data_IF_654170712898
#
_entry.id   IF_654170712898
#
_cell.length_a   1.000
_cell.length_b   1.000
_cell.length_c   1.000
_cell.angle_alpha   90.00
_cell.angle_beta   90.00
_cell.angle_gamma   90.00
#
_symmetry.space_group_name_H-M   'P 1'
#
loop_
_entity.id
_entity.type
_entity.pdbx_description
1 polymer ?
#
# COMPACT_ATOMS: atom_id res chain seq x y z
N UNK A 1 -15.57 -31.87 -46.35
CA UNK A 1 -14.35 -30.73 -46.15
C UNK A 1 -15.70 -30.39 -44.65
N UNK A 2 -15.48 -31.26 -43.79
CA UNK A 2 -16.01 -30.83 -42.80
C UNK A 2 -15.42 -28.94 -41.55
N UNK A 3 -16.28 -28.51 -40.68
CA UNK A 3 -15.45 -27.22 -40.88
C UNK A 3 -15.44 -27.83 -39.40
N UNK A 4 -14.17 -27.47 -38.68
CA UNK A 4 -13.58 -26.67 -37.63
C UNK A 4 -14.56 -26.71 -36.43
N UNK A 5 -15.00 -26.73 -35.33
CA UNK A 5 -15.43 -25.62 -34.11
C UNK A 5 -14.65 -24.77 -33.57
N UNK A 6 -14.69 -23.53 -33.53
CA UNK A 6 -14.21 -22.53 -32.85
C UNK A 6 -14.33 -22.81 -30.99
N UNK A 7 -13.50 -23.20 -30.47
CA UNK A 7 -13.09 -23.07 -29.10
C UNK A 7 -13.33 -21.17 -28.63
N UNK A 8 -15.08 -21.68 -28.09
CA UNK A 8 -15.34 -20.37 -27.32
C UNK A 8 -14.95 -20.71 -26.22
N UNK A 9 -13.84 -20.08 -25.70
CA UNK A 9 -12.85 -19.88 -24.57
C UNK A 9 -14.06 -19.35 -23.69
N UNK A 10 -14.98 -19.80 -22.72
CA UNK A 10 -16.20 -19.99 -21.74
C UNK A 10 -15.11 -18.97 -20.36
N UNK A 11 -14.70 -17.56 -20.72
CA UNK A 11 -14.55 -16.97 -19.70
C UNK A 11 -15.39 -17.14 -19.01
N UNK A 12 -15.16 -18.60 -17.66
CA UNK A 12 -16.36 -18.08 -16.26
C UNK A 12 -16.25 -17.22 -15.39
N UNK A 13 -16.81 -15.95 -15.66
CA UNK A 13 -17.25 -15.07 -14.79
C UNK A 13 -17.81 -15.90 -13.27
N UNK A 14 -16.56 -16.21 -12.43
CA UNK A 14 -17.17 -16.79 -10.88
C UNK A 14 -17.92 -15.48 -10.04
N UNK A 15 -19.00 -15.23 -10.44
CA UNK A 15 -19.55 -14.20 -9.74
C UNK A 15 -20.40 -15.19 -8.42
N UNK A 16 -19.62 -15.18 -7.33
CA UNK A 16 -19.88 -15.74 -5.81
C UNK A 16 -20.55 -14.10 -5.94
N UNK A 17 -22.41 -14.54 -5.96
CA UNK A 17 -23.27 -13.52 -5.74
C UNK A 17 -23.24 -13.63 -3.78
N UNK A 18 -22.37 -11.91 -3.67
CA UNK A 18 -22.01 -11.61 -2.30
C UNK A 18 -23.28 -11.34 -2.31
N UNK A 19 -24.93 -11.60 -1.68
CA UNK A 19 -26.12 -11.04 -1.16
C UNK A 19 -25.59 -9.85 -0.45
N UNK A 20 -25.96 -8.60 -1.02
CA UNK A 20 -25.91 -8.02 -0.28
C UNK A 20 -27.12 -7.49 0.92
N UNK A 21 -26.74 -8.05 1.93
CA UNK A 21 -27.61 -7.49 3.34
C UNK A 21 -27.17 -5.92 3.20
N UNK A 22 -28.26 -4.95 3.02
CA UNK A 22 -27.97 -3.52 2.96
C UNK A 22 -28.03 -3.70 4.47
N UNK A 23 -27.67 -3.55 5.68
CA UNK A 23 -27.78 -2.62 6.69
C UNK A 23 -28.00 -1.53 6.47
N UNK A 24 -29.15 -0.84 6.67
CA UNK A 24 -29.32 0.42 6.80
C UNK A 24 -28.81 0.70 8.36
N UNK A 25 -27.45 1.10 8.51
CA UNK A 25 -27.24 1.58 10.22
C UNK A 25 -28.04 3.22 9.81
N UNK A 26 -28.84 3.53 10.73
CA UNK A 26 -29.12 4.69 10.78
C UNK A 26 -28.06 5.66 12.03
N UNK A 27 -27.36 5.42 11.80
CA UNK A 27 -25.81 6.29 12.68
C UNK A 27 -25.33 7.31 11.21
N UNK A 28 -25.13 8.03 11.56
CA UNK A 28 -24.60 9.03 10.70
C UNK A 28 -23.42 8.67 10.05
N UNK A 29 -23.51 8.42 8.85
CA UNK A 29 -22.02 7.98 7.96
C UNK A 29 -20.91 8.93 8.43
N UNK A 30 -19.85 8.33 9.19
CA UNK A 30 -19.01 8.67 9.14
C UNK A 30 -18.49 9.49 8.23
N UNK A 31 -17.82 10.60 7.58
CA UNK A 31 -16.87 11.02 6.12
C UNK A 31 -15.53 10.65 6.04
N UNK A 32 -15.36 10.61 5.32
CA UNK A 32 -13.40 10.01 5.19
C UNK A 32 -12.74 10.71 5.91
N UNK A 33 -12.23 10.22 6.94
CA UNK A 33 -11.04 10.79 8.31
C UNK A 33 -10.03 10.19 8.15
N UNK A 34 -9.27 11.35 8.46
CA UNK A 34 -7.64 10.89 8.77
C UNK A 34 -7.67 10.62 10.23
N UNK A 35 -7.12 9.93 10.84
CA UNK A 35 -6.62 9.62 12.10
C UNK A 35 -5.56 9.07 12.48
N UNK A 36 -4.49 10.15 13.54
CA UNK A 36 -3.04 10.14 13.70
C UNK A 36 -3.08 9.50 15.37
N UNK A 37 -2.00 8.69 15.31
CA UNK A 37 -1.35 8.42 16.50
C UNK A 37 -0.67 9.25 17.79
N UNK A 38 -1.54 9.63 18.75
CA UNK A 38 -1.05 10.01 19.69
C UNK A 38 -0.02 9.31 20.68
N UNK A 39 0.53 10.06 21.56
CA UNK A 39 1.70 9.29 22.41
C UNK A 39 1.41 9.52 23.74
N UNK A 40 0.08 8.44 23.84
CA UNK A 40 -0.54 7.90 25.37
C UNK A 40 -0.24 6.62 25.63
N UNK A 41 -0.54 6.54 27.26
CA UNK A 41 0.07 5.14 27.27
C UNK A 41 -0.45 4.10 27.00
N UNK A 42 -1.90 3.46 25.79
CA UNK A 42 -2.58 3.06 25.64
C UNK A 42 -3.15 2.63 23.89
N UNK A 43 -2.16 3.41 23.33
CA UNK A 43 -2.09 3.16 21.58
C UNK A 43 -3.47 4.15 20.82
N UNK A 44 -3.90 4.91 21.19
CA UNK A 44 -5.03 5.77 20.70
C UNK A 44 -4.87 6.18 19.33
N UNK A 45 -5.72 6.12 18.55
CA UNK A 45 -5.89 6.97 17.53
C UNK A 45 -6.72 8.26 17.74
N UNK A 46 -6.78 9.33 17.51
CA UNK A 46 -7.67 10.27 17.43
C UNK A 46 -7.47 11.07 15.82
N UNK A 47 -8.61 12.06 15.69
CA UNK A 47 -9.54 12.19 14.31
C UNK A 47 -8.09 13.77 14.52
N UNK A 48 -7.66 13.63 13.27
CA UNK A 48 -6.76 14.43 12.78
C UNK A 48 -6.83 16.05 13.28
N UNK A 49 -8.25 16.51 13.25
CA UNK A 49 -9.01 17.29 13.27
C UNK A 49 -9.07 17.76 15.33
N UNK A 50 -9.33 17.04 15.71
CA UNK A 50 -9.28 16.86 17.27
C UNK A 50 -8.21 17.00 17.91
N UNK A 51 -7.12 16.39 17.26
CA UNK A 51 -5.25 16.98 17.72
C UNK A 51 -5.01 18.03 17.63
N UNK A 52 -4.97 18.92 19.22
CA UNK A 52 -3.77 20.42 18.82
C UNK A 52 -2.42 19.63 18.90
N UNK A 53 -1.83 19.14 17.67
CA UNK A 53 -0.76 19.00 17.44
C UNK A 53 0.09 20.42 17.38
N UNK A 54 0.99 20.52 18.17
CA UNK A 54 1.73 22.03 17.98
C UNK A 54 1.97 21.77 16.27
N UNK A 55 1.75 23.10 15.15
CA UNK A 55 1.65 23.05 14.16
C UNK A 55 3.18 23.34 14.05
N UNK A 56 4.03 22.35 13.96
CA UNK A 56 5.57 22.63 14.12
C UNK A 56 5.89 22.52 12.51
N UNK A 57 6.09 23.63 12.10
CA UNK A 57 6.88 23.49 11.12
C UNK A 57 8.04 22.49 10.76
N UNK A 58 8.05 21.52 9.14
CA UNK A 58 9.15 20.66 9.11
C UNK A 58 8.27 19.05 9.94
N UNK A 59 7.69 18.84 10.19
CA UNK A 59 6.87 17.90 10.31
C UNK A 59 7.20 16.43 9.82
N UNK A 60 7.37 15.51 9.55
CA UNK A 60 7.46 14.22 8.45
C UNK A 60 6.34 13.77 8.89
N UNK A 61 5.59 13.29 8.15
CA UNK A 61 4.33 12.68 7.85
C UNK A 61 4.21 11.36 7.21
N UNK A 62 3.49 10.42 7.96
CA UNK A 62 3.23 8.82 7.31
C UNK A 62 1.78 8.65 7.32
N UNK A 63 0.84 8.14 6.05
CA UNK A 63 -0.31 7.83 6.53
C UNK A 63 -0.75 6.33 5.22
N UNK A 64 -1.26 5.62 5.67
CA UNK A 64 -1.65 4.50 5.64
C UNK A 64 -2.64 4.58 5.29
N UNK A 65 -3.34 3.72 4.04
CA UNK A 65 -4.88 3.75 3.81
C UNK A 65 -5.47 2.75 2.61
N UNK A 66 -6.47 2.21 3.57
CA UNK A 66 -6.96 0.84 2.36
C UNK A 66 -7.70 0.99 1.22
N UNK A 67 -8.12 -0.11 0.79
CA UNK A 67 -8.80 -0.16 -0.83
C UNK A 67 -10.41 -0.52 -0.73
N UNK A 68 -10.42 -0.90 -1.82
CA UNK A 68 -12.06 -1.58 -2.09
C UNK A 68 -12.54 -2.85 -1.26
N UNK A 69 -13.71 -2.58 -0.46
CA UNK A 69 -14.68 -3.52 0.44
C UNK A 69 -13.42 -3.95 1.61
N UNK A 70 -12.34 -3.23 2.09
CA UNK A 70 -11.46 -3.52 3.23
C UNK A 70 -11.95 -4.00 4.40
N UNK A 71 -11.66 -4.95 5.01
CA UNK A 71 -12.27 -4.92 6.59
C UNK A 71 -10.88 -5.37 7.58
N UNK A 72 -10.05 -5.04 7.10
CA UNK A 72 -8.60 -5.62 8.22
C UNK A 72 -8.11 -4.08 8.76
N UNK A 73 -7.72 -4.48 9.87
CA UNK A 73 -7.26 -2.93 10.55
C UNK A 73 -5.71 -2.71 10.09
N UNK A 74 -5.30 -3.08 8.91
CA UNK A 74 -3.84 -2.81 8.44
C UNK A 74 -3.25 -1.85 8.47
N UNK A 75 -4.51 -0.90 8.22
CA UNK A 75 -3.49 0.50 7.72
C UNK A 75 -3.37 1.03 9.13
N UNK A 76 -4.24 0.90 9.99
CA UNK A 76 -4.40 1.36 11.47
C UNK A 76 -3.07 0.97 11.76
N UNK A 77 -2.92 -0.45 12.25
CA UNK A 77 -1.72 -1.05 12.69
C UNK A 77 -0.72 -0.66 12.14
N UNK A 78 -0.45 -0.27 10.99
CA UNK A 78 1.16 -0.22 9.91
C UNK A 78 1.43 1.27 10.65
N UNK A 79 0.34 1.89 11.19
CA UNK A 79 0.82 3.39 11.85
C UNK A 79 1.47 3.46 12.75
N UNK A 80 0.88 2.18 13.32
CA UNK A 80 1.14 2.00 14.86
C UNK A 80 2.30 1.79 15.06
N UNK A 81 2.82 0.31 13.78
CA UNK A 81 4.32 -0.16 13.95
C UNK A 81 5.28 0.58 13.84
N UNK A 82 5.28 1.37 12.00
CA UNK A 82 5.70 2.41 12.21
C UNK A 82 6.31 3.56 12.94
N UNK A 83 5.14 4.45 13.63
CA UNK A 83 5.35 5.25 15.06
C UNK A 83 6.44 4.44 15.52
N UNK A 84 6.14 3.47 16.26
CA UNK A 84 7.19 2.44 17.26
C UNK A 84 8.39 2.61 16.86
N UNK A 85 9.07 2.71 15.56
CA UNK A 85 9.96 3.02 15.42
C UNK A 85 11.11 4.51 14.28
N UNK A 86 9.93 5.13 14.66
CA UNK A 86 10.39 6.83 14.30
C UNK A 86 10.34 7.66 16.01
N UNK A 87 11.09 9.01 16.22
CA UNK A 87 11.08 9.88 16.80
C UNK A 87 9.63 10.53 16.59
N UNK A 88 8.42 10.73 17.71
CA UNK A 88 7.25 11.13 17.56
C UNK A 88 7.86 12.41 17.70
N UNK A 89 8.25 13.21 17.92
CA UNK A 89 8.59 14.48 18.22
C UNK A 89 8.94 15.10 16.69
N UNK A 90 9.25 14.18 15.42
CA UNK A 90 9.71 14.75 14.25
C UNK A 90 8.53 13.94 13.26
N UNK A 91 7.62 12.81 13.67
CA UNK A 91 6.82 12.30 12.92
C UNK A 91 5.60 11.97 13.62
N UNK A 92 4.62 12.61 12.52
CA UNK A 92 2.97 11.85 12.94
C UNK A 92 2.75 11.13 11.27
N UNK A 93 2.22 9.75 12.66
CA UNK A 93 2.17 8.44 11.41
C UNK A 93 0.44 8.45 11.83
N UNK A 94 -0.27 8.09 11.03
CA UNK A 94 -2.16 8.14 10.81
C UNK A 94 -2.64 7.05 9.72
N UNK A 95 -3.64 6.70 9.65
CA UNK A 95 -4.30 6.20 8.74
C UNK A 95 -5.59 6.97 8.06
N UNK A 96 -6.42 6.85 7.21
CA UNK A 96 -7.30 7.34 6.33
C UNK A 96 -8.05 6.36 6.35
N UNK A 97 -9.37 6.50 6.92
CA UNK A 97 -10.48 5.87 6.68
C UNK A 97 -11.61 6.27 5.95
N UNK A 98 -12.02 5.44 4.51
CA UNK A 98 -12.54 5.77 3.64
C UNK A 98 -14.42 4.39 3.73
N UNK A 99 -13.79 4.02 4.18
CA UNK A 99 -14.89 2.35 4.30
C UNK A 99 -15.77 2.27 3.97
N UNK A 100 -16.76 3.18 4.62
CA UNK A 100 -18.01 3.14 3.84
C UNK A 100 -18.48 4.00 2.54
N UNK A 101 -17.64 4.60 1.92
CA UNK A 101 -17.85 5.00 0.71
C UNK A 101 -16.91 4.13 -0.18
N UNK A 102 -15.85 3.11 0.36
CA UNK A 102 -15.44 2.33 -0.16
C UNK A 102 -16.61 1.19 -0.74
N UNK A 103 -17.65 0.51 -0.11
CA UNK A 103 -18.61 -0.63 0.40
C UNK A 103 -19.67 -0.36 -0.49
N UNK A 104 -19.08 -0.17 -1.85
CA UNK A 104 -19.81 -0.16 -2.83
C UNK A 104 -19.59 -1.84 -3.90
N UNK A 105 -20.62 -1.86 -5.03
CA UNK A 105 -20.92 -2.95 -5.69
C UNK A 105 -19.24 -3.50 -6.53
N UNK A 106 -19.01 -2.31 -7.11
CA UNK A 106 -18.43 -2.26 -8.50
C UNK A 106 -16.74 -1.63 -7.83
N UNK A 107 -15.52 -2.26 -7.79
CA UNK A 107 -14.32 -1.87 -7.33
C UNK A 107 -13.97 -0.49 -8.17
N UNK A 108 -14.63 -0.24 -9.89
CA UNK A 108 -14.46 0.87 -10.18
C UNK A 108 -14.82 1.91 -9.60
N UNK A 109 -15.87 1.58 -9.07
CA UNK A 109 -16.66 2.97 -8.42
C UNK A 109 -16.21 3.43 -7.40
N UNK A 110 -15.30 2.68 -6.28
CA UNK A 110 -14.22 2.72 -5.41
C UNK A 110 -13.05 3.47 -6.22
N UNK A 111 -12.67 2.95 -7.02
CA UNK A 111 -11.30 3.76 -7.52
C UNK A 111 -11.98 4.99 -8.06
N UNK A 112 -12.54 5.67 -8.85
CA UNK A 112 -13.18 6.26 -8.84
C UNK A 112 -13.69 7.74 -7.76
N UNK A 113 -14.46 7.18 -6.92
CA UNK A 113 -14.54 7.80 -5.28
C UNK A 113 -13.05 8.14 -4.42
N UNK A 114 -12.23 7.64 -4.70
CA UNK A 114 -10.67 7.36 -4.35
C UNK A 114 -10.14 8.56 -5.06
N UNK A 115 -10.74 8.73 -6.40
CA UNK A 115 -9.74 9.40 -7.47
C UNK A 115 -10.11 10.88 -6.98
N UNK A 116 -11.74 10.98 -6.91
CA UNK A 116 -12.41 12.35 -7.25
C UNK A 116 -12.54 12.87 -5.99
N UNK A 117 -12.59 11.86 -4.97
CA UNK A 117 -13.10 12.45 -3.60
C UNK A 117 -12.21 12.27 -2.71
N UNK A 118 -11.54 10.97 -2.27
CA UNK A 118 -11.06 10.77 -1.14
C UNK A 118 -9.88 11.40 -1.28
N UNK A 119 -9.37 11.26 -2.24
CA UNK A 119 -7.75 11.82 -2.14
C UNK A 119 -7.56 13.55 -2.01
N UNK A 120 -8.42 14.32 -2.83
CA UNK A 120 -8.94 15.58 -1.93
C UNK A 120 -9.22 15.64 -0.48
N UNK A 121 -9.99 15.01 0.02
CA UNK A 121 -10.41 15.29 1.54
C UNK A 121 -8.89 14.61 2.35
N UNK A 122 -7.69 13.81 2.02
CA UNK A 122 -6.96 13.09 2.42
C UNK A 122 -5.82 14.32 2.76
N UNK A 123 -5.84 15.02 1.38
CA UNK A 123 -4.58 16.40 1.56
C UNK A 123 -5.19 17.44 2.31
N UNK A 124 -6.55 18.07 1.82
CA UNK A 124 -7.10 18.33 2.71
C UNK A 124 -6.81 18.50 4.44
N UNK A 125 -6.61 17.31 4.71
CA UNK A 125 -6.90 16.97 6.14
C UNK A 125 -5.29 16.83 6.45
N UNK A 126 -3.94 16.17 5.75
CA UNK A 126 -2.95 16.49 5.99
C UNK A 126 -2.00 17.93 6.35
N UNK A 127 -3.10 18.37 5.25
CA UNK A 127 -2.53 20.16 5.59
C UNK A 127 -3.08 20.91 6.70
N UNK A 128 -4.09 20.13 7.21
CA UNK A 128 -4.16 20.74 8.08
C UNK A 128 -3.73 20.51 9.74
N UNK A 129 -2.81 19.10 9.25
CA UNK A 129 -1.74 18.70 10.59
C UNK A 129 -0.30 19.18 10.38
N UNK A 130 0.34 20.12 9.08
CA UNK A 130 1.69 20.95 9.08
C UNK A 130 1.03 21.83 7.37
N UNK A 131 0.96 23.10 7.46
CA UNK A 131 1.17 23.96 6.24
C UNK A 131 2.72 23.53 5.73
N UNK A 132 3.49 23.03 5.99
CA UNK A 132 4.73 22.95 5.64
C UNK A 132 5.92 21.92 6.11
N UNK A 133 5.02 20.32 5.90
CA UNK A 133 5.61 19.31 6.21
C UNK A 133 6.88 19.47 5.27
N UNK A 134 7.78 18.71 5.85
CA UNK A 134 9.87 18.38 5.10
C UNK A 134 9.45 17.20 4.45
N UNK A 135 8.43 16.01 4.60
CA UNK A 135 8.34 14.47 3.84
C UNK A 135 6.83 14.24 4.13
N UNK A 136 6.69 14.04 2.89
CA UNK A 136 5.08 12.84 3.41
C UNK A 136 5.64 11.90 2.87
N UNK A 137 4.92 10.57 3.46
CA UNK A 137 4.66 9.22 2.87
C UNK A 137 3.27 8.32 3.14
N UNK A 138 2.75 8.40 1.77
CA UNK A 138 1.26 8.18 1.61
C UNK A 138 1.70 6.78 1.40
N UNK A 139 1.15 5.66 1.83
CA UNK A 139 0.42 4.01 1.61
C UNK A 139 -0.61 3.65 1.16
N UNK A 140 -1.10 2.86 0.41
CA UNK A 140 -2.35 2.71 -0.05
C UNK A 140 -2.50 1.02 -0.60
N UNK A 141 -3.11 0.27 -0.30
CA UNK A 141 -3.58 -0.88 -1.33
C UNK A 141 -4.33 -0.51 -2.30
N UNK A 142 -4.55 -1.29 -3.46
CA UNK A 142 -5.79 -1.35 -4.29
C UNK A 142 -6.02 0.03 -4.68
N UNK A 143 -7.36 -0.07 -4.82
CA UNK A 143 -8.40 1.34 -5.29
C UNK A 143 -7.74 2.67 -4.55
N UNK A 144 -7.05 2.23 -3.34
CA UNK A 144 -6.28 3.38 -2.13
C UNK A 144 -5.47 4.08 -3.40
N UNK A 145 -4.85 3.36 -3.94
CA UNK A 145 -3.94 3.90 -4.52
C UNK A 145 -4.18 5.23 -5.12
N UNK A 146 -4.89 5.53 -6.19
CA UNK A 146 -6.24 6.88 -6.37
C UNK A 146 -5.80 7.73 -5.27
N UNK A 147 -6.32 7.17 -4.03
CA UNK A 147 -6.66 8.25 -2.85
C UNK A 147 -5.19 9.12 -2.97
N UNK A 148 -4.10 8.49 -2.50
CA UNK A 148 -2.86 8.75 -2.37
C UNK A 148 -2.53 9.37 -3.88
N UNK A 149 -2.58 8.95 -5.01
CA UNK A 149 -1.96 9.65 -5.64
C UNK A 149 -2.60 11.05 -5.93
N UNK A 150 -3.72 10.95 -5.86
CA UNK A 150 -4.46 12.33 -6.08
C UNK A 150 -3.85 13.60 -4.78
N UNK A 151 -3.87 13.12 -3.66
CA UNK A 151 -3.72 13.82 -2.50
C UNK A 151 -2.35 13.87 -2.69
N UNK A 152 -1.16 13.46 -3.26
CA UNK A 152 0.09 13.66 -3.64
C UNK A 152 0.32 15.05 -4.21
N UNK A 153 -0.50 14.94 -5.70
CA UNK A 153 -0.97 15.50 -6.79
C UNK A 153 -1.42 16.89 -5.74
N UNK A 154 -1.93 17.05 -4.81
CA UNK A 154 -2.69 18.66 -4.39
C UNK A 154 -1.30 19.08 -3.42
N UNK A 155 -1.21 18.24 -2.86
CA UNK A 155 -0.08 18.30 -1.42
C UNK A 155 1.33 18.99 -2.21
N UNK A 156 1.76 18.40 -3.28
CA UNK A 156 2.80 19.10 -4.22
C UNK A 156 2.48 20.33 -4.75
N UNK A 157 1.96 20.93 -5.06
CA UNK A 157 1.10 22.08 -5.28
C UNK A 157 0.92 23.24 -4.08
N UNK A 158 0.87 22.57 -3.11
CA UNK A 158 0.88 23.88 -2.05
C UNK A 158 1.67 23.52 -0.55
N UNK A 159 2.78 23.03 -1.52
CA UNK A 159 3.96 22.68 -0.01
C UNK A 159 5.60 22.15 -0.40
N UNK A 160 6.23 22.50 -0.17
CA UNK A 160 7.81 22.52 -0.30
C UNK A 160 8.08 20.86 0.10
N UNK A 161 6.99 19.64 0.58
CA UNK A 161 7.54 18.35 0.98
C UNK A 161 7.70 17.53 -0.06
N UNK A 162 9.13 16.73 0.34
CA UNK A 162 9.34 15.54 -0.11
C UNK A 162 8.26 14.63 -0.46
N UNK A 163 7.90 13.91 -1.98
CA UNK A 163 6.88 13.04 -1.25
C UNK A 163 7.55 11.60 -1.90
N UNK A 164 7.12 10.51 -0.95
CA UNK A 164 7.15 9.24 -1.02
C UNK A 164 5.79 8.49 -1.27
N UNK A 165 4.74 7.65 -2.54
CA UNK A 165 4.29 6.38 -2.41
C UNK A 165 4.91 5.38 -2.43
N UNK A 166 3.96 4.59 -1.43
CA UNK A 166 3.89 3.41 -1.90
C UNK A 166 2.38 2.56 -2.04
N UNK A 167 2.66 2.13 -3.62
CA UNK A 167 1.58 1.31 -3.82
C UNK A 167 1.64 -0.35 -3.25
N UNK A 168 0.86 -0.94 -2.78
CA UNK A 168 0.31 -2.05 -3.02
C UNK A 168 -0.60 -2.76 -3.58
N UNK A 169 0.04 -3.57 -4.87
CA UNK A 169 -0.81 -4.31 -5.57
C UNK A 169 -1.81 -3.07 -6.07
N UNK A 170 -1.87 -1.96 -6.92
CA UNK A 170 -2.85 -1.16 -7.24
C UNK A 170 -3.51 -1.45 -8.21
N UNK A 171 -4.87 -1.43 -7.98
CA UNK A 171 -5.85 -1.27 -8.75
C UNK A 171 -6.03 -0.81 -9.97
N UNK A 172 -6.08 -0.84 -10.94
CA UNK A 172 -6.32 -0.04 -12.26
C UNK A 172 -7.13 -0.34 -13.19
N UNK A 173 -8.45 0.41 -12.99
CA UNK A 173 -9.36 -0.15 -13.70
C UNK A 173 -9.70 -0.25 -15.32
N UNK A 174 -10.13 -1.14 -15.70
CA UNK A 174 -9.80 -1.41 -17.46
C UNK A 174 -10.54 -0.16 -18.17
N UNK A 175 -9.15 0.61 -19.00
CA UNK A 175 -9.50 1.36 -19.88
C UNK A 175 -9.01 3.05 -18.95
N UNK A 176 -8.66 2.67 -18.02
CA UNK A 176 -7.74 3.98 -17.24
C UNK A 176 -5.87 3.70 -17.37
N UNK A 177 -5.63 4.97 -17.36
CA UNK A 177 -4.12 4.82 -17.61
C UNK A 177 -3.25 4.47 -16.08
N UNK A 178 -2.80 3.42 -16.51
CA UNK A 178 -1.82 3.16 -15.36
C UNK A 178 -0.50 4.06 -14.72
N UNK A 179 -0.47 5.03 -15.47
CA UNK A 179 0.95 5.73 -15.14
C UNK A 179 0.10 7.27 -14.88
N UNK A 180 -0.98 7.77 -14.62
CA UNK A 180 -1.87 8.33 -14.06
C UNK A 180 -1.14 8.16 -12.57
N UNK A 181 -1.15 6.89 -11.98
CA UNK A 181 -0.85 6.83 -10.45
C UNK A 181 0.87 6.93 -10.60
N UNK A 182 0.79 7.98 -9.29
CA UNK A 182 2.38 8.74 -8.97
C UNK A 182 2.49 9.35 -10.17
N UNK A 183 2.20 10.05 -11.24
CA UNK A 183 2.33 11.25 -11.81
C UNK A 183 2.34 12.68 -11.09
N UNK A 184 3.49 12.61 -10.64
CA UNK A 184 3.62 13.93 -9.69
C UNK A 184 4.07 14.67 -10.66
N UNK A 185 3.88 16.29 -10.80
CA UNK A 185 4.72 17.04 -11.63
C UNK A 185 6.05 17.64 -10.98
N UNK A 186 7.13 17.35 -11.24
CA UNK A 186 8.64 17.52 -10.79
C UNK A 186 8.93 19.25 -11.24
N UNK A 187 8.89 19.47 -9.40
CA UNK A 187 9.51 20.57 -9.43
C UNK A 187 11.41 20.75 -8.69
N UNK A 188 11.90 21.87 -9.07
CA UNK A 188 12.72 21.91 -8.25
C UNK A 188 13.41 21.94 -6.95
N UNK A 189 14.16 21.18 -6.42
CA UNK A 189 14.76 21.34 -5.06
C UNK A 189 12.92 20.05 -4.76
N UNK A 190 12.38 19.40 -4.52
CA UNK A 190 11.55 18.41 -4.60
C UNK A 190 11.40 17.18 -5.08
N UNK A 191 11.35 16.04 -3.90
CA UNK A 191 11.82 14.61 -4.43
C UNK A 191 10.65 13.91 -4.33
N UNK A 192 10.11 13.75 -5.80
CA UNK A 192 9.60 12.59 -5.62
C UNK A 192 9.13 11.07 -6.00
N UNK A 193 9.08 10.32 -4.75
CA UNK A 193 9.07 9.26 -5.30
C UNK A 193 8.25 7.62 -4.87
N UNK A 194 8.15 7.04 -5.59
CA UNK A 194 7.74 5.71 -5.84
C UNK A 194 8.01 4.19 -5.50
N UNK A 195 7.40 3.48 -4.61
CA UNK A 195 7.43 1.99 -4.83
C UNK A 195 6.45 1.62 -5.40
N UNK A 196 6.28 0.54 -6.02
CA UNK A 196 5.04 -0.52 -6.05
C UNK A 196 5.19 -1.65 -6.44
N UNK A 197 5.04 -2.64 -5.01
CA UNK A 197 5.11 -4.11 -4.36
C UNK A 197 3.47 -4.80 -4.85
N UNK A 198 3.21 -5.75 -6.23
CA UNK A 198 2.57 -6.17 -6.83
C UNK A 198 2.67 -7.64 -6.77
N UNK A 199 1.79 -8.29 -6.98
CA UNK A 199 1.76 -10.23 -6.51
C UNK A 199 1.74 -10.90 -8.27
N UNK A 200 1.46 -10.16 -9.04
CA UNK A 200 0.65 -10.72 -10.57
C UNK A 200 -0.63 -11.74 -10.11
N UNK A 201 -1.45 -11.42 -9.20
CA UNK A 201 -2.35 -12.44 -8.90
C UNK A 201 -3.55 -13.43 -9.91
N UNK A 202 -4.18 -14.01 -9.84
CA UNK A 202 -5.32 -14.16 -10.78
C UNK A 202 -6.07 -13.59 -11.23
N UNK A 203 -6.24 -12.07 -10.68
CA UNK A 203 -6.92 -10.72 -10.62
C UNK A 203 -7.08 -10.38 -11.79
N UNK A 204 -5.68 -10.57 -12.79
CA UNK A 204 -5.34 -9.90 -13.89
C UNK A 204 -4.46 -8.80 -14.15
N UNK A 205 -4.66 -8.20 -15.60
CA UNK A 205 -4.21 -7.14 -16.03
C UNK A 205 -4.96 -5.67 -15.06
N UNK A 206 -5.87 -5.94 -14.09
CA UNK A 206 -5.86 -4.88 -13.27
C UNK A 206 -5.11 -4.94 -12.17
N UNK A 207 -4.96 -5.78 -11.79
CA UNK A 207 -3.44 -5.20 -10.50
C UNK A 207 -2.05 -5.33 -10.56
N UNK A 208 -1.62 -6.02 -12.15
CA UNK A 208 -0.23 -5.78 -12.41
C UNK A 208 -0.10 -5.08 -13.08
N UNK A 209 -0.34 -4.30 -13.41
CA UNK A 209 0.00 -3.14 -14.14
C UNK A 209 1.10 -2.68 -13.78
N UNK A 210 2.45 -1.92 -14.74
CA UNK A 210 3.35 -1.61 -14.13
C UNK A 210 3.08 -0.04 -13.84
N UNK A 211 3.19 0.68 -13.04
CA UNK A 211 3.41 2.25 -13.25
C UNK A 211 4.13 3.12 -13.52
N UNK A 212 4.36 3.73 -14.39
CA UNK A 212 5.56 4.46 -14.74
C UNK A 212 6.29 5.18 -14.08
N UNK A 213 5.70 6.03 -12.80
CA UNK A 213 6.77 6.90 -12.14
C UNK A 213 6.93 6.10 -10.91
N UNK A 214 7.26 4.54 -10.58
CA UNK A 214 6.94 3.89 -9.39
C UNK A 214 8.39 3.20 -9.78
N UNK A 215 8.82 2.40 -8.88
CA UNK A 215 9.79 1.22 -9.00
C UNK A 215 9.13 0.15 -8.50
N UNK A 216 8.67 -0.78 -9.61
CA UNK A 216 8.01 -1.92 -9.40
C UNK A 216 8.38 -3.16 -9.02
N UNK A 217 8.20 -3.54 -8.07
CA UNK A 217 8.75 -5.07 -7.14
C UNK A 217 7.63 -5.96 -7.53
N UNK A 218 7.20 -7.33 -7.89
CA UNK A 218 7.25 -8.28 -8.11
C UNK A 218 7.61 -9.25 -6.61
N UNK A 219 6.53 -9.51 -5.89
CA UNK A 219 7.06 -10.15 -4.27
C UNK A 219 5.90 -11.01 -4.48
N UNK A 220 5.19 -11.95 -5.78
CA UNK A 220 4.04 -12.78 -5.89
C UNK A 220 5.05 -14.29 -6.13
N UNK A 221 6.70 -14.13 -6.05
CA UNK A 221 7.32 -15.68 -5.88
C UNK A 221 7.72 -15.94 -3.84
N UNK A 222 7.67 -14.83 -4.01
CA UNK A 222 7.61 -15.41 -2.81
C UNK A 222 6.24 -15.27 -1.40
N UNK A 223 4.99 -15.14 -2.37
CA UNK A 223 4.10 -15.20 -1.04
C UNK A 223 3.36 -16.60 -0.96
N UNK A 224 3.68 -17.08 0.08
CA UNK A 224 3.16 -18.25 0.60
C UNK A 224 1.69 -19.01 0.40
N UNK A 225 1.90 -19.82 -0.37
CA UNK A 225 0.44 -20.49 -0.79
C UNK A 225 0.49 -20.15 -2.72
N UNK A 226 -0.49 -19.61 -2.79
CA UNK A 226 -1.49 -18.88 -3.90
C UNK A 226 -1.08 -17.25 -4.12
N UNK A 227 -0.65 -16.85 -5.24
CA UNK A 227 -0.75 -15.23 -5.21
C UNK A 227 -1.94 -14.59 -4.61
N UNK A 228 -1.92 -13.61 -3.91
CA UNK A 228 -3.05 -13.31 -3.71
C UNK A 228 -2.83 -11.80 -3.32
N UNK A 229 -3.92 -10.94 -4.42
CA UNK A 229 -3.70 -9.58 -4.03
C UNK A 229 -3.71 -8.47 -3.09
N UNK A 230 -4.24 -9.59 -1.84
CA UNK A 230 -3.72 -8.68 -0.39
C UNK A 230 -2.69 -9.19 0.64
N UNK A 231 -1.55 -10.24 -0.47
CA UNK A 231 -0.07 -10.28 0.36
C UNK A 231 0.51 -8.97 0.69
N UNK A 232 0.29 -7.58 -0.62
CA UNK A 232 1.20 -6.95 -0.42
C UNK A 232 1.19 -6.45 1.31
N UNK A 233 -0.05 -6.09 1.33
CA UNK A 233 -0.64 -5.26 2.98
C UNK A 233 -0.18 -6.24 4.31
N UNK A 234 -0.36 -7.78 4.17
CA UNK A 234 0.51 -8.38 4.91
C UNK A 234 2.13 -8.40 5.03
N UNK A 235 2.70 -8.39 4.14
CA UNK A 235 4.19 -8.32 3.46
C UNK A 235 4.64 -6.72 4.13
N UNK A 236 4.49 -5.81 3.91
CA UNK A 236 4.74 -4.59 4.05
C UNK A 236 5.07 -4.23 5.52
N UNK A 237 3.86 -4.33 6.56
CA UNK A 237 3.79 -4.90 7.89
C UNK A 237 4.72 -5.26 8.27
N UNK A 238 5.23 -6.38 7.99
CA UNK A 238 5.89 -7.73 8.01
C UNK A 238 7.39 -7.01 7.76
N UNK A 239 7.71 -6.24 7.25
CA UNK A 239 8.95 -5.46 6.85
C UNK A 239 9.35 -4.44 7.84
N UNK A 240 8.35 -3.71 8.20
CA UNK A 240 8.36 -3.15 9.64
C UNK A 240 8.52 -3.41 11.18
N UNK A 241 8.45 -5.04 10.89
CA UNK A 241 8.38 -5.65 12.26
C UNK A 241 9.42 -6.31 12.45
N UNK A 242 9.76 -6.64 10.81
CA UNK A 242 11.05 -7.92 10.66
C UNK A 242 10.68 -9.19 10.65
N UNK A 243 8.85 -9.86 10.61
CA UNK A 243 8.71 -10.52 10.70
C UNK A 243 7.34 -9.98 10.71
N UNK A 244 6.44 -11.45 10.11
CA UNK A 244 4.81 -11.47 10.27
C UNK A 244 4.29 -11.29 11.64
N UNK A 245 2.81 -10.80 11.97
CA UNK A 245 2.56 -10.42 13.27
C UNK A 245 2.13 -11.59 13.77
N UNK A 246 2.07 -12.22 14.82
CA UNK A 246 1.70 -13.40 15.14
C UNK A 246 0.09 -13.94 15.26
N UNK A 247 -0.85 -12.83 14.92
CA UNK A 247 -2.45 -12.92 14.42
C UNK A 247 -2.56 -12.96 12.94
N UNK A 248 -1.31 -12.67 12.52
CA UNK A 248 -1.68 -12.40 10.64
C UNK A 248 -1.92 -14.00 10.46
N UNK A 249 -2.21 -13.99 8.79
CA UNK A 249 -2.71 -15.28 8.45
C UNK A 249 -1.31 -15.71 7.80
N UNK A 250 -0.01 -15.03 7.64
CA UNK A 250 0.98 -15.27 7.30
C UNK A 250 1.63 -15.74 8.50
N UNK A 251 1.62 -16.23 9.71
CA UNK A 251 2.21 -15.91 11.00
C UNK A 251 2.93 -17.46 10.84
N UNK A 252 4.26 -17.08 11.05
CA UNK A 252 5.36 -18.57 11.36
C UNK A 252 5.75 -18.57 9.91
N UNK A 253 5.68 -17.65 9.02
CA UNK A 253 6.35 -17.88 7.51
C UNK A 253 7.10 -17.05 7.33
N UNK A 254 8.35 -17.61 6.49
CA UNK A 254 9.56 -16.58 6.89
C UNK A 254 9.30 -15.52 6.05
N UNK A 255 10.24 -14.24 6.05
CA UNK A 255 10.27 -12.81 5.59
C UNK A 255 10.92 -12.78 4.70
N UNK A 256 10.51 -12.83 3.75
CA UNK A 256 11.69 -12.25 2.15
C UNK A 256 11.24 -11.27 2.02
N UNK A 257 12.18 -10.73 2.20
CA UNK A 257 12.45 -8.48 1.33
C UNK A 257 13.61 -8.22 1.19
N UNK A 258 14.89 -8.97 0.72
CA UNK A 258 16.19 -8.84 -0.07
C UNK A 258 16.50 -9.40 -0.94
N UNK A 259 16.84 -8.56 -2.07
CA UNK A 259 17.75 -8.95 -2.83
C UNK A 259 18.88 -8.94 -3.23
N UNK A 260 19.95 -9.68 -3.41
CA UNK A 260 21.57 -8.92 -3.19
C UNK A 260 21.44 -8.14 -2.02
N UNK A 261 22.10 -7.38 -2.51
CA UNK A 261 22.34 -6.02 -1.35
C UNK A 261 21.37 -5.02 -1.03
N UNK A 262 20.15 -5.30 -1.84
CA UNK A 262 19.55 -4.61 -1.66
C UNK A 262 18.16 -4.66 -1.09
N UNK A 263 17.34 -4.22 -0.18
CA UNK A 263 16.18 -4.35 1.34
C UNK A 263 15.12 -3.55 0.39
N UNK A 264 13.98 -4.26 0.29
CA UNK A 264 12.71 -3.85 0.49
C UNK A 264 11.56 -3.51 0.93
N UNK A 265 10.71 -2.94 0.92
CA UNK A 265 9.34 -2.96 1.64
C UNK A 265 10.04 -1.71 2.48
N UNK A 266 9.22 -1.91 3.93
CA UNK A 266 9.71 -0.38 4.60
C UNK A 266 11.46 0.13 4.71
N UNK A 267 12.23 -0.49 4.56
CA UNK A 267 13.89 -0.17 4.52
C UNK A 267 13.96 0.29 3.59
N UNK A 268 13.36 0.59 2.37
CA UNK A 268 13.26 1.68 1.24
C UNK A 268 12.75 3.35 1.80
N UNK A 269 12.05 3.24 2.79
CA UNK A 269 11.30 4.78 3.29
C UNK A 269 12.38 5.11 4.12
N UNK A 270 11.85 6.93 3.73
CA UNK A 270 12.69 7.70 4.75
C UNK A 270 13.01 7.56 6.37
N UNK A 271 11.80 6.70 7.14
CA UNK A 271 11.39 6.33 8.52
C UNK A 271 12.34 5.46 8.59
N UNK A 272 12.85 3.92 8.01
CA UNK A 272 13.80 3.23 8.16
C UNK A 272 15.07 4.07 8.08
N UNK A 273 15.56 4.57 7.89
CA UNK A 273 16.58 5.77 7.79
C UNK A 273 17.09 6.16 6.59
N UNK A 274 17.86 7.34 6.94
CA UNK A 274 18.40 8.05 5.72
C UNK A 274 18.84 7.19 4.67
N UNK A 275 20.04 6.91 4.96
CA UNK A 275 21.45 5.75 4.24
C UNK A 275 20.04 4.62 3.37
N UNK A 276 19.37 4.07 3.49
CA UNK A 276 18.19 3.46 3.12
C UNK A 276 17.60 4.15 2.11
N UNK A 277 16.92 5.18 2.26
CA UNK A 277 16.46 6.45 1.52
C UNK A 277 16.95 6.54 0.35
N UNK A 278 18.15 7.29 0.49
CA UNK A 278 18.92 7.42 -0.38
C UNK A 278 19.61 6.50 -1.27
N UNK A 279 19.93 5.41 -0.97
CA UNK A 279 19.90 4.17 -1.91
C UNK A 279 18.58 3.73 -2.90
N UNK A 280 17.57 4.16 -2.20
CA UNK A 280 16.40 3.75 -2.68
C UNK A 280 15.99 4.83 -3.82
N UNK A 281 16.15 6.21 -3.73
CA UNK A 281 16.26 7.05 -4.74
C UNK A 281 17.22 6.91 -6.11
N UNK A 282 18.00 6.24 -6.31
CA UNK A 282 18.71 5.77 -7.10
C UNK A 282 18.02 4.64 -8.27
N UNK A 283 17.28 3.98 -7.69
CA UNK A 283 16.64 2.80 -8.41
C UNK A 283 15.84 3.29 -9.32
N UNK A 284 15.50 2.60 -10.68
CA UNK A 284 15.23 3.00 -12.01
C UNK A 284 13.58 2.83 -11.70
N UNK A 285 12.64 3.57 -12.27
CA UNK A 285 11.45 3.44 -11.69
C UNK A 285 10.87 3.10 -13.55
N UNK A 286 9.69 2.82 -13.36
CA UNK A 286 8.62 2.57 -15.12
C UNK A 286 9.11 1.01 -15.58
N UNK A 287 9.03 0.88 -16.25
CA UNK A 287 8.67 -0.31 -17.42
C UNK A 287 9.37 -1.76 -16.54
N UNK A 288 10.78 -1.62 -15.94
CA UNK A 288 11.50 -2.39 -15.55
C UNK A 288 10.58 -3.09 -14.37
N UNK A 289 10.61 -4.45 -14.16
CA UNK A 289 10.02 -4.71 -12.96
C UNK A 289 11.27 -5.97 -12.12
N UNK A 290 11.13 -5.07 -11.10
CA UNK A 290 12.40 -6.16 -9.98
C UNK A 290 11.18 -7.38 -9.84
N UNK A 291 11.96 -8.54 -9.52
CA UNK A 291 11.42 -9.91 -8.59
C UNK A 291 11.82 -10.32 -7.52
N UNK A 292 10.97 -10.11 -7.05
CA UNK A 292 12.11 -10.61 -5.06
C UNK A 292 11.65 -12.18 -5.27
N UNK A 293 12.72 -12.58 -5.21
CA UNK A 293 12.20 -14.25 -5.55
C UNK A 293 12.84 -15.18 -3.93
N UNK A 294 12.57 -16.11 -3.73
CA UNK A 294 13.26 -17.06 -2.65
C UNK A 294 14.29 -17.05 -3.10
N UNK A 295 15.38 -17.32 -1.98
CA UNK A 295 16.58 -17.42 -1.98
C UNK A 295 16.53 -19.20 -2.94
N UNK A 296 17.20 -19.54 -3.79
CA UNK A 296 17.21 -20.84 -4.16
C UNK A 296 18.21 -21.76 -2.51
N UNK A 297 17.42 -22.27 -2.73
CA UNK A 297 18.20 -23.66 -1.69
C UNK A 297 19.29 -23.83 -2.38
N UNK A 298 20.08 -24.61 -1.24
CA UNK A 298 21.38 -25.48 -2.15
C UNK A 298 21.13 -26.84 -2.35
N UNK A 299 21.63 -27.05 -3.60
CA UNK A 299 20.73 -28.54 -4.11
C UNK A 299 21.02 -29.82 -3.02
N UNK A 300 20.25 -30.02 -2.48
CA UNK A 300 20.91 -31.12 -1.74
C UNK A 300 20.20 -32.41 -1.96
N UNK A 301 21.14 -33.22 -2.52
CA UNK A 301 21.04 -34.31 -3.08
C UNK A 301 19.59 -35.60 -2.41
N UNK A 302 20.22 -35.42 -0.76
CA UNK A 302 20.15 -36.76 0.17
C UNK A 302 18.87 -36.09 1.09
N UNK A 303 18.64 -34.77 0.70
CA UNK A 303 17.49 -34.11 1.50
C UNK A 303 16.13 -34.77 1.36
N UNK A 304 16.00 -35.69 0.36
CA UNK A 304 14.60 -36.84 0.42
C UNK A 304 14.67 -37.76 1.68
N UNK A 305 16.20 -38.27 1.64
CA UNK A 305 16.44 -39.46 2.78
C UNK A 305 15.97 -39.30 4.09
N UNK A 306 16.23 -38.20 4.27
CA UNK A 306 15.77 -37.45 6.02
C UNK A 306 14.71 -36.62 6.37
N UNK A 307 13.85 -36.24 5.60
CA UNK A 307 11.84 -35.56 5.21
C UNK A 307 11.04 -36.60 6.03
N UNK A 308 11.44 -38.36 6.43
CA UNK A 308 10.20 -38.47 6.69
C UNK A 308 10.77 -39.32 7.91
N UNK A 309 11.31 -38.70 9.29
CA UNK A 309 11.56 -39.09 10.23
C UNK A 309 11.23 -37.88 11.49
N UNK A 310 9.94 -37.51 11.24
CA UNK A 310 9.29 -36.71 12.32
C UNK A 310 7.89 -36.60 12.46
N UNK A 311 7.40 -37.75 12.55
CA UNK A 311 6.31 -37.91 13.20
C UNK A 311 6.04 -38.01 14.27
#
# INVERSE_FOLDING_TARGET
MPLKPNNLCSIALLLTAITAIAFASDKPQDKPTLYVAVNEPNNRMVKADEVNLPLTDGLNIVIATHGWIEREQWPKNLAFDIRDKVDSNEWVCGWFDWRNEARVVNPRDAAHFARETAGKMLAEQILKISNNPRHIHLIAHSSGCWAISEAAKIIAQKTNANIHLTFLDAYVPLGWDANSLGDIPAEPNKIYWADHYLTQDITGNVTYCRLAHAHNVDIGEITPGLKDHRFPFHWYPATVLGKYDPNDKYAGEKLYYKSGNLKYGFARSLEAGKANWEASLKLPTGNNIIKLAKPKEPFDPFGWLFKNKSN
#
